data_IF_843956967428
#
_entry.id   IF_843956967428
#
_cell.length_a   1.000
_cell.length_b   1.000
_cell.length_c   1.000
_cell.angle_alpha   90.00
_cell.angle_beta   90.00
_cell.angle_gamma   90.00
#
_symmetry.space_group_name_H-M   'P 1'
#
loop_
_entity.id
_entity.type
_entity.pdbx_description
1 polymer ?
#
# COMPACT_ATOMS: atom_id res chain seq x y z
N UNK A 1 5.74 -16.42 -6.42
CA UNK A 1 5.98 -15.17 -6.75
C UNK A 1 6.68 -14.51 -5.32
N UNK A 2 6.49 -13.21 -5.48
CA UNK A 2 6.87 -12.13 -4.20
C UNK A 2 5.49 -11.75 -3.39
N UNK A 3 5.62 -11.72 -2.52
CA UNK A 3 4.53 -10.98 -1.48
C UNK A 3 4.78 -10.23 -0.77
N UNK A 4 4.45 -8.72 -0.98
CA UNK A 4 4.66 -7.49 -0.29
C UNK A 4 3.83 -6.88 0.68
N UNK A 5 3.90 -6.69 1.86
CA UNK A 5 3.00 -5.99 2.75
C UNK A 5 3.48 -5.01 3.59
N UNK A 6 2.47 -3.68 3.77
CA UNK A 6 3.23 -3.03 4.40
C UNK A 6 1.93 -2.50 5.40
N UNK A 7 2.19 -2.09 6.31
CA UNK A 7 1.87 -1.85 7.62
C UNK A 7 1.46 -0.41 8.14
N UNK A 8 0.75 0.12 7.74
CA UNK A 8 0.26 1.56 8.03
C UNK A 8 -0.56 1.95 9.35
N UNK A 9 0.01 3.29 9.98
CA UNK A 9 -0.92 3.65 10.92
C UNK A 9 -1.28 4.74 10.46
N UNK A 10 -2.60 5.45 10.59
CA UNK A 10 -2.61 6.77 10.25
C UNK A 10 -1.96 8.08 11.32
N UNK A 11 -1.55 9.02 10.51
CA UNK A 11 -1.04 10.15 11.07
C UNK A 11 -2.23 11.14 11.55
N UNK A 12 -1.52 12.54 12.66
CA UNK A 12 -2.99 13.03 12.98
C UNK A 12 -3.69 14.17 11.82
N UNK A 13 -3.13 13.41 10.86
CA UNK A 13 -4.03 14.30 9.58
C UNK A 13 -5.52 13.87 9.61
N UNK A 14 -5.23 12.45 9.90
CA UNK A 14 -6.55 11.46 9.91
C UNK A 14 -7.59 11.41 10.99
N UNK A 15 -8.83 11.68 10.68
CA UNK A 15 -9.56 12.07 12.17
C UNK A 15 -11.09 10.94 12.02
N UNK A 16 -11.96 10.27 13.18
CA UNK A 16 -12.64 9.92 12.68
C UNK A 16 -13.91 10.15 11.71
N UNK A 17 -13.79 11.56 11.35
CA UNK A 17 -15.12 12.20 10.70
C UNK A 17 -14.18 11.76 8.84
N UNK A 18 -13.23 12.22 9.02
CA UNK A 18 -12.38 11.75 7.33
C UNK A 18 -11.50 10.39 7.14
N UNK A 19 -11.55 9.65 8.34
CA UNK A 19 -11.41 8.21 8.21
C UNK A 19 -11.81 7.65 6.65
N UNK A 20 -12.57 7.35 6.77
CA UNK A 20 -13.49 6.37 5.91
C UNK A 20 -12.83 6.91 4.41
N UNK A 21 -13.04 8.12 4.27
CA UNK A 21 -12.88 8.81 2.94
C UNK A 21 -11.31 8.79 2.47
N UNK A 22 -10.47 8.79 3.26
CA UNK A 22 -8.96 8.68 3.22
C UNK A 22 -8.62 7.20 2.71
N UNK A 23 -9.04 6.31 3.03
CA UNK A 23 -9.33 4.97 3.28
C UNK A 23 -9.71 4.59 1.71
N UNK A 24 -11.15 5.13 1.24
CA UNK A 24 -11.30 5.08 0.05
C UNK A 24 -10.45 5.97 -1.56
N UNK A 25 -10.05 6.95 -1.11
CA UNK A 25 -8.82 7.67 -1.17
C UNK A 25 -7.46 7.32 -1.94
N UNK A 26 -7.04 6.23 -0.87
CA UNK A 26 -5.55 5.40 -0.89
C UNK A 26 -6.41 3.73 -1.55
N UNK A 27 -7.74 3.47 -1.35
CA UNK A 27 -7.70 2.21 -1.98
C UNK A 27 -7.67 2.26 -3.64
N UNK A 28 -8.75 3.59 -3.95
CA UNK A 28 -8.83 3.51 -5.57
C UNK A 28 -7.58 4.21 -5.99
N UNK A 29 -6.81 4.70 -5.43
CA UNK A 29 -5.03 5.71 -6.15
C UNK A 29 -4.43 3.83 -6.51
N UNK A 30 -4.38 2.95 -5.01
CA UNK A 30 -3.83 2.24 -5.21
C UNK A 30 -3.85 0.75 -6.82
N UNK A 31 -5.57 0.30 -6.22
CA UNK A 31 -6.11 0.02 -7.76
C UNK A 31 -6.09 0.32 -8.79
N UNK A 32 -5.35 1.70 -9.20
CA UNK A 32 -5.28 2.45 -10.38
C UNK A 32 -3.72 2.04 -10.93
N UNK A 33 -3.10 1.54 -9.67
CA UNK A 33 -1.40 0.86 -9.99
C UNK A 33 -1.63 -0.66 -10.89
N UNK A 34 -2.65 -1.37 -10.59
CA UNK A 34 -2.78 -2.95 -11.39
C UNK A 34 -3.21 -2.31 -13.00
N UNK A 35 -1.69 -3.77 -13.45
CA UNK A 35 -2.14 -3.54 -14.79
C UNK A 35 -1.29 -2.66 -15.78
N UNK A 36 -1.08 -1.46 -15.13
CA UNK A 36 0.02 -0.42 -15.27
C UNK A 36 1.36 -0.52 -15.24
N UNK A 37 1.79 -1.63 -14.08
CA UNK A 37 3.35 -1.80 -13.89
C UNK A 37 3.50 -3.11 -13.85
N UNK A 38 4.92 -3.19 -14.84
CA UNK A 38 5.26 -4.77 -15.37
C UNK A 38 5.91 -5.07 -13.30
N UNK A 39 5.42 -6.26 -13.96
CA UNK A 39 5.38 -7.50 -13.07
C UNK A 39 4.82 -6.86 -11.87
N UNK A 40 4.22 -5.90 -11.29
CA UNK A 40 3.07 -6.01 -10.32
C UNK A 40 1.34 -6.70 -10.47
N UNK A 41 1.47 -8.04 -10.00
CA UNK A 41 0.38 -8.95 -10.14
C UNK A 41 -0.96 -8.29 -9.73
N UNK A 42 -0.72 -8.06 -8.50
CA UNK A 42 -1.77 -7.58 -7.68
C UNK A 42 -1.35 -5.97 -6.48
N UNK A 43 -2.30 -5.52 -5.96
CA UNK A 43 -2.09 -5.02 -5.06
C UNK A 43 -3.70 -4.49 -4.61
N UNK A 44 -4.00 -4.14 -3.61
CA UNK A 44 -4.76 -3.48 -2.80
C UNK A 44 -4.67 -3.25 -1.05
N UNK A 45 -5.56 -2.48 -0.78
CA UNK A 45 -5.32 -1.58 0.96
C UNK A 45 -6.62 -2.62 1.55
N UNK A 46 -6.20 -2.70 2.34
CA UNK A 46 -7.17 -3.79 3.24
C UNK A 46 -7.35 -2.93 4.70
N UNK A 47 -8.58 -2.49 5.22
CA UNK A 47 -8.39 -1.63 6.56
C UNK A 47 -8.18 -3.05 7.88
N UNK A 48 -7.70 -2.73 8.83
CA UNK A 48 -7.50 -4.20 9.87
C UNK A 48 -8.41 -3.27 10.48
N UNK A 49 -9.48 -4.74 11.20
CA UNK A 49 -10.51 -4.53 11.91
C UNK A 49 -10.77 -5.19 12.89
N UNK A 50 -9.54 -5.78 13.41
CA UNK A 50 -9.84 -6.22 14.77
C UNK A 50 -8.36 -6.04 15.68
N UNK A 51 -7.29 -5.80 14.81
CA UNK A 51 -6.01 -5.48 15.89
C UNK A 51 -5.67 -4.07 15.81
N UNK A 52 -4.77 -3.75 16.96
CA UNK A 52 -4.70 -2.05 17.14
C UNK A 52 -3.28 -1.73 16.57
N UNK A 53 -2.56 -2.63 16.24
CA UNK A 53 -1.21 -2.33 15.71
C UNK A 53 -0.90 -1.63 14.47
N UNK A 54 -1.91 -2.12 13.67
CA UNK A 54 -1.93 -1.08 12.43
C UNK A 54 -2.92 -0.50 12.02
N UNK A 55 -3.26 0.63 11.83
CA UNK A 55 -5.03 1.20 11.22
C UNK A 55 -5.22 0.13 9.59
N UNK A 56 -4.34 0.07 8.99
CA UNK A 56 -4.67 -0.97 7.54
C UNK A 56 -3.37 -1.22 6.79
N UNK A 57 -3.45 -2.00 6.04
CA UNK A 57 -2.38 -2.63 5.30
C UNK A 57 -2.11 -2.33 3.45
N UNK A 58 -1.19 -2.44 3.19
CA UNK A 58 -0.94 -2.20 1.77
C UNK A 58 -0.62 -3.83 1.16
N UNK A 59 -1.06 -4.79 0.34
CA UNK A 59 -0.71 -5.72 -0.20
C UNK A 59 -0.56 -6.02 -1.42
N UNK A 60 0.57 -6.60 -1.90
CA UNK A 60 1.10 -6.60 -3.17
C UNK A 60 1.83 -8.03 -3.63
N UNK A 61 1.14 -8.50 -4.66
CA UNK A 61 2.27 -9.70 -5.49
C UNK A 61 2.59 -9.12 -6.67
N UNK A 62 4.40 -9.53 -6.63
CA UNK A 62 4.80 -9.43 -7.92
C UNK A 62 5.62 -10.80 -8.56
N UNK A 63 5.74 -10.77 -9.77
CA UNK A 63 6.85 -11.69 -10.32
C UNK A 63 7.75 -12.14 -9.74
N UNK A 64 8.75 -11.35 -9.38
CA UNK A 64 9.98 -11.35 -8.77
C UNK A 64 10.66 -10.07 -7.75
N UNK A 65 11.75 -10.19 -7.34
CA UNK A 65 11.80 -9.63 -6.26
C UNK A 65 12.29 -7.79 -7.37
N UNK A 66 13.15 -8.36 -8.39
CA UNK A 66 13.93 -7.52 -9.11
C UNK A 66 12.27 -6.93 -9.69
N UNK A 67 11.37 -7.34 -10.10
CA UNK A 67 9.70 -6.56 -10.53
C UNK A 67 9.45 -5.46 -9.11
N UNK A 68 9.45 -6.26 -7.80
CA UNK A 68 9.17 -5.35 -6.47
C UNK A 68 10.30 -3.85 -6.63
N UNK A 69 11.61 -4.02 -6.46
CA UNK A 69 12.58 -3.31 -6.48
C UNK A 69 12.33 -1.75 -7.68
N UNK A 70 12.26 -2.21 -8.88
CA UNK A 70 11.53 -1.74 -9.76
C UNK A 70 10.34 -0.88 -9.49
N UNK A 71 9.53 -1.28 -9.02
CA UNK A 71 8.34 -0.78 -8.50
C UNK A 71 8.75 0.22 -7.72
N UNK A 72 9.72 0.16 -6.54
CA UNK A 72 9.73 1.60 -5.50
C UNK A 72 9.49 2.53 -6.44
N UNK A 73 9.98 2.55 -7.51
CA UNK A 73 10.88 3.97 -8.50
C UNK A 73 10.28 3.69 -9.56
N UNK A 74 8.83 3.64 -9.56
CA UNK A 74 8.03 3.73 -10.92
C UNK A 74 7.01 5.57 -10.59
N UNK A 75 7.23 5.78 -11.77
CA UNK A 75 6.40 7.04 -11.63
C UNK A 75 5.13 7.36 -10.95
N UNK A 76 4.55 6.52 -10.92
CA UNK A 76 3.03 5.95 -10.83
C UNK A 76 2.93 5.52 -9.17
N UNK A 77 3.94 4.37 -8.98
CA UNK A 77 4.01 4.40 -7.65
C UNK A 77 4.75 5.61 -6.58
N UNK A 78 5.61 6.38 -7.08
CA UNK A 78 5.83 7.82 -6.54
C UNK A 78 4.83 8.60 -6.24
N UNK A 79 3.92 8.63 -7.47
CA UNK A 79 2.86 9.88 -7.46
C UNK A 79 2.19 9.34 -6.15
N UNK A 80 1.57 8.24 -6.09
CA UNK A 80 0.84 7.33 -4.85
C UNK A 80 1.27 7.77 -3.69
N UNK A 81 2.76 7.01 -3.10
CA UNK A 81 3.57 7.83 -1.89
C UNK A 81 3.32 8.84 -1.72
N UNK A 82 3.67 10.24 -2.79
CA UNK A 82 3.20 11.27 -2.41
C UNK A 82 2.06 11.66 -1.89
N UNK A 83 0.92 10.92 -2.59
CA UNK A 83 -0.24 11.52 -1.94
C UNK A 83 -0.83 10.91 -0.96
N UNK A 84 -0.38 9.90 -0.61
CA UNK A 84 -0.63 9.22 0.56
C UNK A 84 0.36 9.62 2.13
N UNK A 85 1.61 10.17 1.69
CA UNK A 85 2.42 10.61 2.92
C UNK A 85 1.83 11.38 3.98
N UNK A 86 0.99 12.43 3.42
CA UNK A 86 0.09 13.21 4.58
C UNK A 86 -0.60 12.46 5.74
N UNK A 87 -1.07 11.04 5.54
CA UNK A 87 -2.15 10.50 5.82
C UNK A 87 -1.49 9.55 6.99
N UNK A 88 0.41 8.92 6.97
CA UNK A 88 0.46 7.72 7.28
C UNK A 88 1.96 7.76 8.16
N UNK A 89 2.19 6.88 9.02
CA UNK A 89 3.22 7.02 9.54
C UNK A 89 3.68 5.79 10.20
N UNK A 90 4.71 5.50 11.03
CA UNK A 90 5.47 4.05 11.36
C UNK A 90 4.87 3.01 10.65
N UNK A 91 5.60 3.12 9.46
CA UNK A 91 5.70 2.11 8.18
C UNK A 91 6.77 1.00 9.16
N UNK A 92 6.14 -0.23 8.65
CA UNK A 92 6.41 -1.65 8.83
C UNK A 92 5.99 -2.68 7.56
N UNK A 93 7.29 -2.88 6.76
CA UNK A 93 7.58 -4.11 5.94
C UNK A 93 7.46 -5.54 6.15
N UNK A 94 6.87 -6.28 5.57
CA UNK A 94 7.23 -7.80 5.41
C UNK A 94 7.12 -8.04 3.53
N UNK A 95 8.69 -9.19 2.99
CA UNK A 95 8.36 -9.43 2.23
C UNK A 95 8.82 -10.93 2.45
N UNK A 96 8.04 -11.54 1.05
CA UNK A 96 8.53 -13.26 1.57
C UNK A 96 8.16 -13.64 0.11
N UNK A 97 8.42 -14.67 -0.18
CA UNK A 97 8.05 -15.58 -1.51
C UNK A 97 7.21 -17.22 -0.93
N UNK A 98 6.03 -16.95 -1.98
CA UNK A 98 5.23 -17.90 -1.75
C UNK A 98 4.84 -18.01 -2.96
N UNK A 99 3.98 -19.38 -3.55
CA UNK A 99 3.31 -19.84 -4.83
C UNK A 99 2.10 -19.08 -4.73
#
# INVERSE_FOLDING_TARGET
MLKHILFWQFSDAVTDENRAEVLEKLSASVKNLEGKIDGLLSCEIGENIVGQDCDFVFYATFESLEAMQSFQNHPLHVAHKQMAAPYVKNRLAADYFAD
#
